data_IF_642443777807
#
_entry.id   IF_642443777807
#
_cell.length_a   1.000
_cell.length_b   1.000
_cell.length_c   1.000
_cell.angle_alpha   90.00
_cell.angle_beta   90.00
_cell.angle_gamma   90.00
#
_symmetry.space_group_name_H-M   'P 1'
#
loop_
_entity.id
_entity.type
_entity.pdbx_description
1 polymer ?
#
# COMPACT_ATOMS: atom_id res chain seq x y z
N UNK A 1 -14.17 -8.51 6.00
CA UNK A 1 -14.17 -8.60 4.71
C UNK A 1 -14.13 -10.21 4.08
N UNK A 2 -14.96 -10.23 2.97
CA UNK A 2 -15.38 -10.81 2.20
C UNK A 2 -14.53 -11.30 1.60
N UNK A 3 -14.07 -12.60 0.98
CA UNK A 3 -12.93 -13.23 0.48
C UNK A 3 -13.21 -12.84 -0.90
N UNK A 4 -14.14 -12.90 -1.57
CA UNK A 4 -14.89 -11.78 -2.63
C UNK A 4 -13.77 -10.77 -3.41
N UNK A 5 -14.32 -9.73 -2.62
CA UNK A 5 -13.92 -8.72 -2.76
C UNK A 5 -12.60 -8.55 -2.71
N UNK A 6 -11.83 -9.63 -2.16
CA UNK A 6 -9.89 -9.57 -2.50
C UNK A 6 -9.63 -9.93 -3.51
N UNK A 7 -10.46 -11.09 -3.73
CA UNK A 7 -9.87 -11.69 -5.21
C UNK A 7 -9.90 -10.70 -6.37
N UNK A 8 -11.34 -9.97 -6.40
CA UNK A 8 -11.98 -8.98 -7.20
C UNK A 8 -10.61 -7.95 -7.55
N UNK A 9 -10.28 -6.98 -6.52
CA UNK A 9 -9.14 -6.33 -6.24
C UNK A 9 -7.79 -6.44 -6.85
N UNK A 10 -7.30 -7.55 -6.08
CA UNK A 10 -5.82 -8.40 -6.46
C UNK A 10 -6.31 -8.38 -8.47
N UNK A 11 -7.26 -9.05 -8.98
CA UNK A 11 -7.57 -8.97 -10.49
C UNK A 11 -7.47 -7.40 -11.04
N UNK A 12 -8.14 -6.48 -9.89
CA UNK A 12 -7.80 -4.79 -10.60
C UNK A 12 -6.57 -4.21 -10.67
N UNK A 13 -5.41 -4.81 -9.30
CA UNK A 13 -4.34 -4.59 -9.10
C UNK A 13 -3.40 -5.14 -10.27
N UNK A 14 -3.43 -6.15 -10.71
CA UNK A 14 -2.70 -7.05 -11.51
C UNK A 14 -1.70 -7.52 -10.57
N UNK A 15 -1.60 -7.89 -9.33
CA UNK A 15 -1.17 -8.39 -8.57
C UNK A 15 -1.97 -9.48 -7.38
N UNK A 16 -1.51 -10.24 -7.52
CA UNK A 16 -1.70 -11.75 -6.27
C UNK A 16 -0.96 -11.55 -5.03
N UNK A 17 -1.29 -10.82 -3.89
CA UNK A 17 -0.38 -11.14 -2.76
C UNK A 17 -0.41 -12.04 -2.17
N UNK A 18 1.01 -12.80 -1.84
CA UNK A 18 1.38 -13.91 -1.26
C UNK A 18 0.58 -14.22 -0.18
N UNK A 19 0.50 -12.85 0.93
CA UNK A 19 0.09 -13.26 2.01
C UNK A 19 -1.41 -12.04 2.02
N UNK A 20 -2.53 -12.47 2.30
CA UNK A 20 -3.65 -12.05 2.13
C UNK A 20 -4.06 -11.12 3.22
N UNK A 21 -3.26 -11.55 4.08
CA UNK A 21 -3.51 -10.27 5.72
C UNK A 21 -2.73 -8.90 5.02
N UNK A 22 -1.89 -9.00 4.37
CA UNK A 22 -0.95 -7.97 4.25
C UNK A 22 -2.08 -7.30 3.52
N UNK A 23 -2.71 -7.31 2.61
CA UNK A 23 -3.90 -6.68 1.98
C UNK A 23 -4.85 -6.33 2.59
N UNK A 24 -5.21 -6.74 3.71
CA UNK A 24 -6.47 -6.79 4.73
C UNK A 24 -5.78 -5.70 5.49
N UNK A 25 -4.86 -5.62 6.30
CA UNK A 25 -4.13 -4.86 7.26
C UNK A 25 -4.11 -3.33 5.86
N UNK A 26 -3.86 -3.13 5.01
CA UNK A 26 -3.35 -2.52 4.38
C UNK A 26 -5.04 -1.50 4.27
N UNK A 27 -6.08 -2.02 3.85
CA UNK A 27 -7.58 -1.69 3.87
C UNK A 27 -8.08 -1.36 5.06
N UNK A 28 -8.04 -1.54 5.74
CA UNK A 28 -7.66 -1.13 7.47
C UNK A 28 -7.68 0.03 8.02
N UNK A 29 -7.74 0.88 7.87
CA UNK A 29 -8.06 1.62 8.57
C UNK A 29 -7.94 2.26 10.22
N UNK A 30 -7.37 2.77 10.80
CA UNK A 30 -6.97 2.76 12.23
C UNK A 30 -8.19 3.12 12.96
N UNK A 31 -9.59 3.81 12.39
CA UNK A 31 -10.89 3.78 13.21
C UNK A 31 -11.45 2.74 13.06
N UNK A 32 -11.34 1.73 12.01
CA UNK A 32 -12.20 0.60 11.96
C UNK A 32 -11.47 -0.31 12.86
N UNK A 33 -10.18 -0.19 13.36
CA UNK A 33 -9.46 -1.13 14.09
C UNK A 33 -9.56 -0.38 15.71
N UNK A 34 -9.74 0.49 15.95
CA UNK A 34 -10.11 1.38 17.60
C UNK A 34 -11.66 0.79 17.72
N UNK A 35 -12.99 0.83 16.87
CA UNK A 35 -13.81 0.46 16.86
C UNK A 35 -14.37 -0.99 16.85
N UNK A 36 -13.36 -1.73 16.48
CA UNK A 36 -13.23 -3.38 16.45
C UNK A 36 -12.22 -4.13 17.18
N UNK A 37 -11.84 -3.53 18.76
CA UNK A 37 -10.65 -4.65 18.73
C UNK A 37 -9.90 -5.74 18.53
N UNK A 38 -11.67 -6.30 19.25
CA UNK A 38 -11.82 -8.20 18.73
C UNK A 38 -11.74 -8.41 17.75
N UNK A 39 -11.77 -7.89 16.10
CA UNK A 39 -11.63 -7.90 14.99
C UNK A 39 -10.09 -8.08 14.89
N UNK A 40 -9.64 -7.11 14.74
CA UNK A 40 -8.46 -6.03 13.98
C UNK A 40 -7.15 -5.65 15.20
N UNK A 41 -6.35 -5.93 15.53
CA UNK A 41 -5.07 -5.35 16.04
C UNK A 41 -3.92 -4.63 14.99
N UNK A 42 -4.64 -4.37 13.93
CA UNK A 42 -3.26 -3.88 12.94
C UNK A 42 -3.90 -3.12 12.08
N UNK A 43 -3.42 -2.18 11.52
CA UNK A 43 -4.37 -0.82 10.39
C UNK A 43 -2.79 -0.66 9.27
N UNK A 44 -3.07 0.37 8.59
CA UNK A 44 -2.57 0.15 7.62
C UNK A 44 -1.44 1.53 7.69
N UNK A 45 -1.58 2.13 8.92
CA UNK A 45 -0.14 3.01 8.74
C UNK A 45 1.23 2.86 8.88
N UNK A 46 1.35 1.63 9.11
CA UNK A 46 2.76 1.19 9.37
C UNK A 46 3.03 0.33 7.84
N UNK A 47 2.60 0.21 6.90
CA UNK A 47 2.33 -0.49 5.64
C UNK A 47 2.45 1.22 4.90
N UNK A 48 1.49 1.93 5.54
CA UNK A 48 1.84 3.57 4.40
C UNK A 48 2.89 4.04 4.66
N UNK A 49 4.00 4.17 5.79
CA UNK A 49 4.61 4.80 6.45
C UNK A 49 5.78 4.04 4.94
N UNK A 50 5.83 2.65 5.14
CA UNK A 50 6.91 2.01 4.74
C UNK A 50 6.56 2.03 2.62
N UNK A 51 5.37 2.41 2.51
CA UNK A 51 5.34 2.47 0.79
C UNK A 51 5.51 3.91 0.93
N UNK A 52 4.81 4.52 1.77
CA UNK A 52 6.16 6.30 0.91
C UNK A 52 6.98 6.65 1.00
N UNK A 53 7.94 5.19 1.76
CA UNK A 53 9.61 5.66 1.29
C UNK A 53 9.93 4.64 0.15
N UNK A 54 9.32 3.46 -0.01
CA UNK A 54 9.34 2.55 -1.28
C UNK A 54 9.09 3.39 -2.49
N UNK A 55 7.76 4.25 -2.56
CA UNK A 55 7.24 4.66 -3.60
C UNK A 55 8.35 5.74 -3.90
N UNK A 56 8.97 6.67 -3.43
CA UNK A 56 9.70 7.72 -3.21
C UNK A 56 10.97 7.04 -4.22
N UNK A 57 11.47 6.17 -3.27
CA UNK A 57 12.55 5.63 -4.27
C UNK A 57 12.86 4.93 -5.62
N UNK A 58 11.20 4.80 -5.76
CA UNK A 58 11.31 3.74 -6.94
C UNK A 58 11.07 5.14 -8.07
N UNK A 59 10.34 6.41 -8.02
CA UNK A 59 9.93 7.74 -8.19
C UNK A 59 11.68 8.24 -8.68
N UNK A 60 11.81 8.27 -7.75
CA UNK A 60 13.64 8.73 -7.66
C UNK A 60 14.45 8.27 -8.68
N UNK A 61 14.65 7.04 -8.94
CA UNK A 61 15.28 6.34 -9.67
C UNK A 61 14.57 6.10 -10.84
N UNK A 62 13.45 6.30 -11.27
CA UNK A 62 12.68 6.46 -12.46
C UNK A 62 12.79 7.56 -13.49
N UNK A 63 12.72 9.13 -12.43
CA UNK A 63 13.29 9.96 -12.64
C UNK A 63 14.47 10.53 -12.88
N UNK A 64 15.41 9.84 -11.96
CA UNK A 64 17.17 10.00 -12.51
C UNK A 64 17.77 9.10 -13.44
N UNK A 65 16.97 7.81 -14.40
CA UNK A 65 17.04 7.22 -15.44
C UNK A 65 16.52 7.99 -16.47
N UNK A 66 15.36 8.68 -16.50
CA UNK A 66 14.66 9.57 -17.22
C UNK A 66 15.65 10.12 -18.31
N UNK A 67 15.73 9.74 -19.63
CA UNK A 67 16.32 10.81 -20.33
C UNK A 67 15.95 12.54 -20.34
N UNK A 68 14.75 12.71 -19.50
CA UNK A 68 14.42 14.03 -19.51
C UNK A 68 15.39 14.39 -18.07
N UNK A 69 16.59 15.67 -18.40
CA UNK A 69 17.12 16.24 -17.72
C UNK A 69 16.16 17.28 -16.61
N UNK A 70 14.92 16.32 -15.82
CA UNK A 70 14.70 16.99 -14.54
C UNK A 70 15.99 18.42 -13.69
N UNK A 71 15.34 18.99 -13.72
CA UNK A 71 16.36 20.27 -12.88
C UNK A 71 16.00 20.30 -11.51
N UNK A 72 16.53 20.02 -10.39
CA UNK A 72 15.88 20.28 -9.26
C UNK A 72 15.18 21.44 -8.98
N UNK A 73 14.15 20.98 -8.84
CA UNK A 73 13.33 22.15 -8.42
C UNK A 73 13.25 22.84 -6.94
N UNK A 74 14.45 24.24 -6.35
CA UNK A 74 14.97 24.80 -6.07
C UNK A 74 13.68 25.54 -4.78
#
# INVERSE_FOLDING_TARGET
MSEQYIAELEICLGYLFKKKELLIEALTHRSFSHENPAKTGVYNERLEFLGDSVLGFVMVEYLFLSKNRFSESV
#
